data_IF_595546080208
#
_entry.id   IF_595546080208
#
_cell.length_a   1.000
_cell.length_b   1.000
_cell.length_c   1.000
_cell.angle_alpha   90.00
_cell.angle_beta   90.00
_cell.angle_gamma   90.00
#
_symmetry.space_group_name_H-M   'P 1'
#
loop_
_entity.id
_entity.type
_entity.pdbx_description
1 polymer ?
#
# COMPACT_ATOMS: atom_id res chain seq x y z
N UNK A 1 6.35 0.17 -6.43
CA UNK A 1 4.87 0.59 -7.01
C UNK A 1 4.52 1.59 -5.91
N UNK A 2 3.85 1.77 -4.84
CA UNK A 2 3.26 2.53 -4.65
C UNK A 2 3.58 3.91 -4.08
N UNK A 3 4.80 4.41 -4.21
CA UNK A 3 4.65 5.87 -4.64
C UNK A 3 4.47 6.60 -5.96
N UNK A 4 4.92 5.50 -6.91
CA UNK A 4 4.34 6.00 -8.26
C UNK A 4 3.27 6.02 -8.28
N UNK A 5 2.05 5.35 -8.15
CA UNK A 5 0.37 5.43 -7.77
C UNK A 5 0.61 6.71 -6.72
N UNK A 6 1.53 6.82 -5.81
CA UNK A 6 1.13 8.09 -5.07
C UNK A 6 0.83 9.44 -6.11
N UNK A 7 2.18 9.56 -6.57
CA UNK A 7 2.55 10.78 -7.83
C UNK A 7 1.27 10.84 -8.39
N UNK A 8 0.76 10.19 -9.24
CA UNK A 8 -0.29 9.33 -10.36
C UNK A 8 -1.14 10.29 -9.64
N UNK A 9 -1.94 9.69 -8.55
CA UNK A 9 -2.84 10.36 -7.74
C UNK A 9 -2.70 11.79 -7.38
N UNK A 10 -1.73 12.43 -6.78
CA UNK A 10 -1.60 13.60 -6.65
C UNK A 10 -1.58 14.72 -8.05
N UNK A 11 -0.84 13.83 -9.05
CA UNK A 11 -1.02 14.66 -10.45
C UNK A 11 -2.08 15.07 -10.79
N UNK A 12 -2.55 14.15 -10.56
CA UNK A 12 -4.21 13.85 -11.54
C UNK A 12 -5.09 14.90 -10.75
N UNK A 13 -4.99 14.86 -9.01
CA UNK A 13 -5.82 15.99 -8.20
C UNK A 13 -5.29 17.43 -8.00
N UNK A 14 -5.69 18.15 -9.34
CA UNK A 14 -5.43 19.22 -9.85
C UNK A 14 -6.07 20.16 -8.84
N UNK A 15 -7.13 19.86 -8.00
CA UNK A 15 -8.02 21.16 -6.95
C UNK A 15 -8.32 20.20 -5.57
N UNK A 16 -6.75 19.56 -5.05
CA UNK A 16 -6.67 18.71 -3.77
C UNK A 16 -5.38 18.80 -3.26
N UNK A 17 -4.74 19.42 -2.92
CA UNK A 17 -3.44 19.47 -2.29
C UNK A 17 -3.21 17.59 -1.68
N UNK A 18 -1.52 17.28 -2.19
CA UNK A 18 -1.47 15.71 -1.60
C UNK A 18 -0.20 16.24 -0.42
N UNK A 19 -0.33 15.24 0.80
CA UNK A 19 0.97 15.11 1.20
C UNK A 19 1.34 13.60 1.20
N UNK A 20 2.93 13.18 0.89
CA UNK A 20 3.41 12.13 0.55
C UNK A 20 4.32 12.32 1.77
N UNK A 21 4.09 10.97 2.69
CA UNK A 21 5.01 10.92 3.65
C UNK A 21 5.98 9.77 3.33
N UNK A 22 7.32 9.92 3.14
CA UNK A 22 8.30 9.02 2.95
C UNK A 22 9.29 9.21 3.75
N UNK A 23 9.77 7.54 3.27
CA UNK A 23 11.02 7.40 4.73
C UNK A 23 12.25 7.84 4.03
N UNK A 24 13.37 7.60 5.68
CA UNK A 24 14.93 8.01 5.34
C UNK A 24 15.23 6.62 4.66
N UNK A 25 14.80 5.57 5.22
CA UNK A 25 15.66 4.42 5.35
C UNK A 25 15.32 4.08 4.07
N UNK A 26 16.10 2.57 3.28
CA UNK A 26 15.97 1.87 2.58
C UNK A 26 14.47 0.37 2.96
N UNK A 27 13.59 0.50 1.91
CA UNK A 27 12.50 -0.71 1.76
C UNK A 27 12.23 -1.48 0.71
N UNK A 28 12.16 -2.62 0.39
CA UNK A 28 12.12 -3.52 -0.30
C UNK A 28 10.61 -3.73 -1.18
N UNK A 29 10.94 -4.00 -2.07
CA UNK A 29 9.79 -3.37 -3.13
C UNK A 29 8.44 -5.36 -3.02
N UNK A 30 7.60 -4.92 -2.09
CA UNK A 30 6.71 -6.38 -1.76
C UNK A 30 5.70 -6.35 -3.14
N UNK A 31 5.79 -8.27 -3.38
CA UNK A 31 5.21 -8.70 -3.88
C UNK A 31 3.42 -7.90 -3.51
N UNK A 32 2.57 -7.90 -4.79
CA UNK A 32 0.73 -7.65 -4.85
C UNK A 32 0.81 -5.69 -4.63
N UNK A 33 1.92 -5.32 -4.15
CA UNK A 33 2.28 -3.75 -4.28
C UNK A 33 2.09 -3.46 -5.70
N UNK A 34 0.62 -2.00 -5.95
CA UNK A 34 0.55 -1.93 -7.28
C UNK A 34 0.18 -0.17 -7.55
N UNK A 35 0.43 -0.16 -8.73
CA UNK A 35 -0.16 1.98 -9.23
C UNK A 35 -1.22 1.99 -8.62
N UNK A 36 -2.19 0.61 -9.52
CA UNK A 36 -3.46 0.74 -9.07
C UNK A 36 -4.17 0.67 -7.98
N UNK A 37 -3.64 0.14 -7.09
CA UNK A 37 -3.80 -0.29 -5.53
C UNK A 37 -3.52 0.99 -4.42
N UNK A 38 -2.80 2.11 -4.68
CA UNK A 38 -3.02 3.35 -4.56
C UNK A 38 -4.47 4.43 -4.20
N UNK A 39 -4.93 3.82 -5.78
CA UNK A 39 -5.75 4.62 -6.31
C UNK A 39 -7.23 4.34 -5.21
N UNK A 40 -7.18 3.18 -4.84
CA UNK A 40 -8.03 2.76 -3.25
C UNK A 40 -7.70 2.94 -2.25
N UNK A 41 -7.14 3.76 -1.89
CA UNK A 41 -6.80 4.18 -0.69
C UNK A 41 -6.25 2.97 0.42
N UNK A 42 -7.33 1.98 0.32
CA UNK A 42 -6.58 0.73 0.69
C UNK A 42 -6.99 -0.63 -0.13
N UNK A 43 -5.88 -1.32 0.13
CA UNK A 43 -5.75 -2.77 -0.87
C UNK A 43 -5.19 -3.67 -0.38
N UNK A 44 -5.94 -5.05 -1.04
CA UNK A 44 -5.19 -6.48 -0.39
C UNK A 44 -4.16 -6.40 -1.32
N UNK A 45 -2.80 -6.91 -0.02
CA UNK A 45 -1.63 -6.81 -0.77
C UNK A 45 -0.90 -8.92 -1.01
N UNK A 46 -1.36 -9.25 -0.29
CA UNK A 46 -1.57 -10.42 -0.28
C UNK A 46 -2.88 -11.44 0.76
N UNK A 47 -3.33 -12.40 0.00
CA UNK A 47 -4.65 -13.16 0.87
C UNK A 47 -4.54 -14.57 0.59
N UNK A 48 -4.50 -15.88 1.78
CA UNK A 48 -4.77 -16.81 2.04
C UNK A 48 -6.05 -17.46 2.00
N UNK A 49 -6.51 -17.03 2.57
CA UNK A 49 -8.37 -17.03 2.52
C UNK A 49 -8.58 -17.45 1.32
N UNK A 50 -10.26 -18.30 2.33
CA UNK A 50 -11.23 -18.82 1.02
C UNK A 50 -12.60 -18.10 1.68
N UNK A 51 -13.17 -17.75 0.70
CA UNK A 51 -15.00 -17.53 0.15
C UNK A 51 -14.35 -15.95 0.81
N UNK A 52 -13.63 -14.95 1.38
CA UNK A 52 -13.18 -14.07 1.63
C UNK A 52 -13.42 -13.50 3.36
N UNK A 53 -12.90 -14.51 3.87
CA UNK A 53 -13.16 -14.76 5.01
C UNK A 53 -11.98 -15.01 5.77
N UNK A 54 -11.06 -14.55 6.14
CA UNK A 54 -9.70 -14.40 6.96
C UNK A 54 -9.76 -14.68 8.47
N UNK A 55 -9.57 -15.28 9.05
CA UNK A 55 -9.28 -15.47 10.61
C UNK A 55 -8.82 -14.08 11.46
N UNK A 56 -7.96 -12.89 10.69
CA UNK A 56 -7.52 -12.19 10.97
C UNK A 56 -6.96 -11.47 9.84
N UNK A 57 -6.94 -10.17 9.70
CA UNK A 57 -6.85 -9.07 8.82
C UNK A 57 -5.38 -8.37 9.29
N UNK A 58 -4.05 -8.29 8.77
CA UNK A 58 -3.28 -7.03 9.01
C UNK A 58 -3.10 -6.07 8.11
N UNK A 59 -2.84 -5.14 8.37
CA UNK A 59 -2.73 -3.39 7.97
C UNK A 59 -1.78 -2.98 8.23
N UNK A 60 -0.92 -2.50 7.34
CA UNK A 60 0.69 -1.62 7.64
C UNK A 60 0.31 -0.89 6.21
N UNK A 61 1.33 0.57 6.26
CA UNK A 61 0.94 1.52 5.93
C UNK A 61 2.59 1.56 5.69
N UNK A 62 3.20 2.23 4.79
CA UNK A 62 5.01 2.54 4.34
C UNK A 62 6.26 2.02 4.84
N UNK A 63 6.34 1.74 5.89
CA UNK A 63 7.34 1.19 6.15
C UNK A 63 7.19 -0.19 6.74
N UNK A 64 5.98 0.28 7.62
CA UNK A 64 5.38 -0.81 8.58
C UNK A 64 4.61 -2.06 7.51
N UNK A 65 4.39 -1.41 6.57
CA UNK A 65 3.73 -2.60 5.73
C UNK A 65 4.68 -4.16 5.43
N UNK A 66 5.71 -3.41 5.39
CA UNK A 66 6.68 -4.68 5.60
C UNK A 66 6.99 -5.79 6.58
N UNK A 67 6.61 -5.20 7.90
CA UNK A 67 6.58 -5.71 9.35
C UNK A 67 5.07 -6.77 8.90
N UNK A 68 4.09 -6.26 8.61
CA UNK A 68 2.71 -6.86 8.34
C UNK A 68 2.77 -7.57 7.02
N UNK A 69 3.54 -7.53 6.45
CA UNK A 69 3.93 -8.48 5.21
C UNK A 69 4.48 -9.72 5.61
N UNK A 70 5.54 -9.72 6.77
CA UNK A 70 6.52 -11.04 7.33
C UNK A 70 5.92 -11.22 8.68
N UNK A 71 4.82 -11.08 8.84
CA UNK A 71 3.91 -11.40 10.15
C UNK A 71 2.91 -12.37 9.59
N UNK A 72 2.16 -11.65 8.18
CA UNK A 72 1.48 -13.06 8.00
C UNK A 72 1.54 -14.44 7.19
#
# INVERSE_FOLDING_TARGET
>A
NETAGAYKVAVLNRKRPSILALSRQKLPNLPGTSIEGVGKGGYIVSDNSTGNKPDVILIGTGSELEIAYYAA
#
